data_IF_053249004521
#
_entry.id   IF_053249004521
#
_cell.length_a   1.000
_cell.length_b   1.000
_cell.length_c   1.000
_cell.angle_alpha   90.00
_cell.angle_beta   90.00
_cell.angle_gamma   90.00
#
_symmetry.space_group_name_H-M   'P 1'
#
loop_
_entity.id
_entity.type
_entity.pdbx_description
1 polymer ?
#
# COMPACT_ATOMS: atom_id res chain seq x y z
N UNK A 1 3.15 -0.14 -6.59
CA UNK A 1 2.28 0.73 -7.36
C UNK A 1 3.13 1.45 -8.16
N UNK A 2 3.98 2.34 -7.61
CA UNK A 2 4.89 3.50 -8.37
C UNK A 2 5.87 3.00 -9.31
N UNK A 3 6.25 1.85 -8.94
CA UNK A 3 7.12 0.86 -9.87
C UNK A 3 6.05 0.37 -11.39
N UNK A 4 4.87 -0.23 -11.21
CA UNK A 4 3.99 -0.13 -12.22
C UNK A 4 3.76 1.17 -13.01
N UNK A 5 3.23 2.37 -11.93
CA UNK A 5 2.82 3.36 -12.91
C UNK A 5 4.06 4.14 -13.95
N UNK A 6 5.14 3.87 -13.44
CA UNK A 6 6.82 4.19 -13.76
C UNK A 6 6.16 3.11 -15.52
N UNK A 7 6.42 2.10 -14.65
CA UNK A 7 6.18 1.22 -16.64
C UNK A 7 5.61 1.63 -17.24
N UNK A 8 4.27 1.92 -17.04
CA UNK A 8 3.13 2.46 -17.69
C UNK A 8 3.35 3.42 -18.30
N UNK A 9 3.80 4.70 -17.91
CA UNK A 9 3.89 5.70 -18.35
C UNK A 9 4.93 6.09 -19.33
N UNK A 10 6.45 5.44 -18.99
CA UNK A 10 7.45 5.24 -19.99
C UNK A 10 6.53 4.15 -20.92
N UNK A 11 6.63 2.75 -21.02
CA UNK A 11 6.39 1.96 -21.89
C UNK A 11 4.58 1.33 -21.65
N UNK A 12 4.09 2.13 -21.78
CA UNK A 12 2.60 2.22 -21.88
C UNK A 12 1.68 0.59 -21.97
N UNK A 13 2.54 0.34 -20.60
CA UNK A 13 2.14 -1.40 -20.83
C UNK A 13 0.77 -1.56 -20.20
N UNK A 14 -0.31 -2.10 -20.49
CA UNK A 14 -2.06 -2.36 -20.28
C UNK A 14 -1.49 -2.65 -18.61
N UNK A 15 -0.90 -3.80 -19.02
CA UNK A 15 -0.74 -4.54 -17.52
C UNK A 15 -0.41 -3.63 -16.34
N UNK A 16 0.77 -2.88 -16.62
CA UNK A 16 0.97 -1.98 -15.17
C UNK A 16 -0.23 -1.15 -14.82
N UNK A 17 -0.81 -0.79 -15.32
CA UNK A 17 -2.17 -0.06 -15.30
C UNK A 17 -3.00 -0.87 -14.53
N UNK A 18 -3.24 -2.16 -15.09
CA UNK A 18 -4.09 -2.86 -14.20
C UNK A 18 -3.29 -3.06 -12.42
N UNK A 19 -2.52 -3.48 -12.53
CA UNK A 19 -1.32 -3.65 -11.41
C UNK A 19 -1.68 -2.50 -10.50
N UNK A 20 -1.53 -1.36 -10.99
CA UNK A 20 -2.13 0.19 -10.13
C UNK A 20 -3.62 0.03 -9.81
N UNK A 21 -4.29 -0.24 -10.56
CA UNK A 21 -5.84 0.09 -10.65
C UNK A 21 -6.39 -1.29 -9.13
N UNK A 22 -5.80 -2.49 -9.04
CA UNK A 22 -6.29 -3.01 -8.16
C UNK A 22 -5.23 -3.42 -6.52
N UNK A 23 -3.62 -2.63 -7.08
CA UNK A 23 -3.08 -2.26 -5.99
C UNK A 23 -3.55 -1.15 -4.72
N UNK A 24 -4.05 -0.45 -5.63
CA UNK A 24 -4.87 1.06 -4.49
C UNK A 24 -5.70 0.70 -3.75
N UNK A 25 -6.53 -0.11 -3.64
CA UNK A 25 -7.34 -0.66 -2.92
C UNK A 25 -6.64 -1.47 -1.79
N UNK A 26 -6.14 -2.19 -1.86
CA UNK A 26 -5.88 -3.46 -1.15
C UNK A 26 -4.53 -2.31 0.24
N UNK A 27 -3.74 -1.30 -0.82
CA UNK A 27 -3.08 -0.53 -0.06
C UNK A 27 -3.67 0.33 0.52
N UNK A 28 -4.94 1.21 0.64
CA UNK A 28 -5.97 1.74 1.22
C UNK A 28 -6.45 1.21 2.77
N UNK A 29 -6.67 -0.33 2.07
CA UNK A 29 -7.03 -1.09 3.41
C UNK A 29 -5.75 -1.07 4.13
N UNK A 30 -4.93 -1.84 3.73
CA UNK A 30 -3.67 -1.65 5.35
C UNK A 30 -3.30 -0.84 5.72
N UNK A 31 -3.29 0.32 4.71
CA UNK A 31 -2.88 1.70 5.84
C UNK A 31 -4.63 1.98 6.37
N UNK A 32 -5.24 2.31 6.13
CA UNK A 32 -6.30 2.26 6.99
C UNK A 32 -6.36 1.25 8.49
N UNK A 33 -6.25 0.10 7.90
CA UNK A 33 -5.78 -0.38 9.59
C UNK A 33 -4.31 -0.20 10.14
N UNK A 34 -3.31 -0.08 9.96
CA UNK A 34 -2.40 0.78 10.02
C UNK A 34 -2.48 1.97 10.77
N UNK A 35 -3.44 2.70 10.61
CA UNK A 35 -3.87 3.85 11.52
C UNK A 35 -4.82 3.73 12.88
N UNK A 36 -5.42 2.65 12.14
CA UNK A 36 -6.83 2.21 13.32
C UNK A 36 -5.82 1.64 14.40
N UNK A 37 -5.46 0.04 13.89
CA UNK A 37 -4.72 -0.30 14.83
C UNK A 37 -3.71 0.47 15.29
N UNK A 38 -2.77 1.24 15.29
CA UNK A 38 -1.77 2.31 15.54
C UNK A 38 -2.28 3.41 16.54
N UNK A 39 -3.60 3.88 16.32
CA UNK A 39 -4.36 4.55 17.20
C UNK A 39 -5.07 4.18 18.33
N UNK A 40 -5.60 2.83 18.31
CA UNK A 40 -5.99 1.95 19.63
C UNK A 40 -4.51 1.54 20.27
N UNK A 41 -3.48 1.11 19.63
CA UNK A 41 -2.33 0.94 20.66
C UNK A 41 -1.21 2.53 21.06
N UNK A 42 -2.22 3.69 20.57
CA UNK A 42 -1.38 4.36 20.79
C UNK A 42 -1.82 5.52 21.97
N UNK A 43 -3.32 4.65 22.50
CA UNK A 43 -4.02 5.49 23.73
C UNK A 43 -3.54 4.45 25.27
N UNK A 44 -3.37 3.82 25.03
CA UNK A 44 -2.01 2.80 26.10
C UNK A 44 -0.67 3.17 26.01
N UNK A 45 0.05 3.67 25.17
CA UNK A 45 1.39 4.01 25.01
C UNK A 45 1.49 5.10 25.37
N UNK A 46 1.03 6.47 24.94
CA UNK A 46 1.53 7.58 24.74
C UNK A 46 0.18 8.45 25.24
N UNK A 47 -1.41 7.79 25.87
CA UNK A 47 -2.10 8.78 26.37
C UNK A 47 -2.87 9.48 25.58
N UNK A 48 -2.77 8.95 24.04
CA UNK A 48 -3.94 10.16 22.74
C UNK A 48 -3.62 9.32 21.66
N UNK A 49 -5.12 9.01 21.00
CA UNK A 49 -5.64 8.67 19.93
C UNK A 49 -4.50 8.93 18.35
N UNK A 50 -4.36 10.20 18.33
CA UNK A 50 -3.92 10.75 17.90
C UNK A 50 -3.12 12.18 18.28
N UNK A 51 -2.28 12.37 17.26
CA UNK A 51 -0.95 13.71 17.20
C UNK A 51 -0.74 14.01 15.97
N UNK A 52 -1.58 15.24 15.76
CA UNK A 52 -0.91 15.87 14.48
C UNK A 52 0.75 16.65 14.08
N UNK A 53 1.38 15.18 14.21
CA UNK A 53 2.78 15.31 14.32
C UNK A 53 3.43 14.58 12.45
N UNK A 54 4.74 14.53 12.09
CA UNK A 54 4.65 14.26 10.60
C UNK A 54 4.96 12.79 10.44
N UNK A 55 4.85 11.88 11.04
CA UNK A 55 4.81 11.05 11.27
C UNK A 55 3.23 9.95 10.85
N UNK A 56 2.30 10.76 11.30
CA UNK A 56 0.95 10.09 11.76
C UNK A 56 0.32 10.86 10.55
N UNK A 57 1.04 12.49 10.12
CA UNK A 57 -0.16 13.27 9.26
C UNK A 57 0.52 12.50 7.94
N UNK A 58 1.78 12.65 7.63
CA UNK A 58 1.54 11.42 6.55
C UNK A 58 1.64 10.21 6.09
N UNK A 59 1.66 9.63 6.94
CA UNK A 59 0.81 8.14 6.89
C UNK A 59 -0.66 8.86 6.45
N UNK A 60 -1.45 9.46 7.12
CA UNK A 60 -2.87 9.77 6.63
C UNK A 60 -2.68 10.52 5.12
N UNK A 61 -1.76 11.41 5.13
CA UNK A 61 -1.77 11.77 3.58
C UNK A 61 -1.80 10.37 2.47
N UNK A 62 -1.03 10.01 3.18
CA UNK A 62 -0.99 8.28 2.25
C UNK A 62 -1.92 7.80 1.90
N UNK A 63 -3.01 7.78 2.96
CA UNK A 63 -4.49 6.91 2.97
C UNK A 63 -5.01 7.99 2.02
N UNK A 64 -5.04 9.06 1.64
CA UNK A 64 -5.57 9.56 0.83
C UNK A 64 -5.53 9.95 -0.41
N UNK A 65 -3.87 9.85 -0.80
CA UNK A 65 -3.29 9.66 -2.09
C UNK A 65 -3.93 8.15 -2.68
N UNK A 66 -3.36 6.94 -1.61
CA UNK A 66 -4.15 5.97 -2.22
C UNK A 66 -5.90 5.81 -2.89
N UNK A 67 -6.41 6.63 -1.94
CA UNK A 67 -8.04 6.97 -1.82
C UNK A 67 -8.22 7.37 -3.17
N UNK A 68 -7.01 8.72 -3.59
CA UNK A 68 -7.33 9.35 -4.92
C UNK A 68 -7.38 8.28 -6.19
N UNK A 69 -6.36 7.68 -5.52
CA UNK A 69 -6.25 6.76 -7.35
C UNK A 69 -7.21 5.91 -7.33
N UNK A 70 -7.89 5.48 -6.60
CA UNK A 70 -9.17 4.53 -6.67
C UNK A 70 -10.50 5.47 -7.04
N UNK A 71 -10.80 6.82 -6.50
CA UNK A 71 -11.99 7.73 -6.94
C UNK A 71 -11.64 8.41 -8.22
N UNK A 72 -10.41 8.48 -8.80
CA UNK A 72 -9.77 9.33 -9.54
C UNK A 72 -10.38 8.55 -11.15
N UNK A 73 -10.35 6.74 -10.85
CA UNK A 73 -10.03 6.07 -11.51
C UNK A 73 -11.50 5.54 -11.98
N UNK A 74 -12.63 6.15 -11.42
CA UNK A 74 -14.28 6.44 -11.26
C UNK A 74 -14.78 7.39 -11.74
N UNK A 75 -14.12 8.91 -11.45
CA UNK A 75 -14.56 9.86 -11.91
C UNK A 75 -13.86 10.49 -13.42
N UNK A 76 -13.12 10.08 -13.78
CA UNK A 76 -12.97 10.26 -15.12
C UNK A 76 -13.41 9.55 -16.30
N UNK A 77 -14.11 9.82 -17.05
CA UNK A 77 -14.50 9.38 -18.15
C UNK A 77 -13.31 8.77 -19.05
N UNK A 78 -12.62 9.70 -19.86
CA UNK A 78 -11.54 9.40 -20.26
C UNK A 78 -10.41 8.44 -19.59
N UNK A 79 -10.56 6.91 -20.24
CA UNK A 79 -9.74 5.68 -19.13
C UNK A 79 -8.08 6.33 -19.51
N UNK A 80 -7.70 6.76 -20.42
CA UNK A 80 -6.48 6.83 -20.85
C UNK A 80 -6.02 7.78 -19.72
N UNK A 81 -6.38 9.06 -19.84
CA UNK A 81 -6.01 10.05 -18.87
C UNK A 81 -6.26 9.38 -17.49
N UNK A 82 -7.19 9.36 -17.03
CA UNK A 82 -7.19 8.62 -15.85
C UNK A 82 -5.83 7.59 -15.19
N UNK A 83 -6.17 6.40 -16.03
CA UNK A 83 -4.48 5.44 -16.08
C UNK A 83 -3.62 6.63 -15.99
N UNK A 84 -3.16 7.79 -16.74
CA UNK A 84 -1.62 8.68 -16.93
C UNK A 84 -1.81 9.21 -15.29
N UNK A 85 -3.23 10.17 -14.93
CA UNK A 85 -3.05 10.46 -13.18
C UNK A 85 -2.79 9.54 -12.48
N UNK A 86 -3.41 8.18 -12.26
CA UNK A 86 -3.18 7.00 -11.41
C UNK A 86 -1.82 7.13 -11.35
N UNK A 87 -1.09 6.72 -12.18
CA UNK A 87 0.23 6.48 -12.73
C UNK A 87 1.13 7.58 -11.14
N UNK A 88 0.56 8.77 -12.06
CA UNK A 88 1.75 10.03 -11.65
C UNK A 88 1.32 9.83 -10.03
N UNK A 89 0.24 9.95 -9.48
CA UNK A 89 -0.26 10.07 -7.85
C UNK A 89 0.42 9.14 -7.15
N UNK A 90 0.54 7.97 -8.02
CA UNK A 90 1.24 6.37 -7.76
C UNK A 90 2.93 6.64 -7.37
N UNK A 91 3.62 7.67 -8.26
CA UNK A 91 5.10 7.96 -7.83
C UNK A 91 4.91 9.34 -6.62
N UNK A 92 3.82 10.23 -6.69
CA UNK A 92 3.65 11.25 -5.62
C UNK A 92 3.74 9.99 -3.96
N UNK A 93 2.57 9.36 -3.80
CA UNK A 93 2.75 8.14 -2.82
C UNK A 93 3.86 7.31 -2.88
N UNK A 94 5.10 7.48 -3.61
CA UNK A 94 6.40 6.64 -2.83
C UNK A 94 6.76 7.62 -2.95
N UNK A 95 7.26 8.85 -3.63
CA UNK A 95 8.03 9.81 -2.88
C UNK A 95 7.25 9.78 -1.36
N UNK A 96 6.31 10.18 -0.88
CA UNK A 96 5.74 10.36 0.24
C UNK A 96 5.66 9.34 1.44
N UNK A 97 6.27 7.96 1.17
CA UNK A 97 6.68 6.85 1.78
C UNK A 97 8.00 7.24 2.36
N UNK A 98 8.78 8.00 1.81
CA UNK A 98 9.95 8.31 1.94
C UNK A 98 10.31 8.73 3.14
N UNK A 99 9.46 10.22 3.05
CA UNK A 99 8.63 11.03 4.22
C UNK A 99 8.28 10.56 5.48
N UNK A 100 7.13 9.19 5.29
CA UNK A 100 6.93 8.74 6.27
C UNK A 100 8.12 8.12 6.86
N UNK A 101 8.88 7.28 6.17
CA UNK A 101 10.13 6.87 6.73
C UNK A 101 11.12 7.72 7.68
N UNK A 102 11.30 8.28 7.04
CA UNK A 102 11.98 9.62 7.51
C UNK A 102 11.67 10.24 8.71
N UNK A 103 10.69 10.22 8.52
CA UNK A 103 9.37 11.41 9.62
C UNK A 103 10.20 11.27 11.15
N UNK A 104 10.21 9.96 11.41
CA UNK A 104 10.87 9.48 12.85
C UNK A 104 12.55 10.29 13.18
N UNK A 105 12.98 10.65 12.31
CA UNK A 105 14.64 11.33 12.53
C UNK A 105 14.24 12.19 12.12
N UNK A 106 13.48 13.36 11.85
CA UNK A 106 13.74 14.83 11.06
C UNK A 106 12.41 15.51 11.75
N UNK A 107 11.96 14.87 12.72
CA UNK A 107 10.96 15.52 14.08
C UNK A 107 11.24 14.69 14.99
N UNK A 108 11.30 15.10 16.31
CA UNK A 108 10.87 15.08 17.38
C UNK A 108 9.31 14.85 18.22
N UNK A 109 9.08 14.07 17.97
CA UNK A 109 7.74 13.66 18.44
C UNK A 109 7.31 12.47 19.49
N UNK A 110 6.42 12.47 20.21
CA UNK A 110 5.94 11.69 20.98
C UNK A 110 6.66 10.16 20.69
N UNK A 111 6.74 9.69 19.71
CA UNK A 111 7.00 8.48 19.07
C UNK A 111 8.50 8.15 19.49
N UNK A 112 8.68 6.69 19.93
CA UNK A 112 10.40 6.59 20.06
C UNK A 112 11.15 6.78 19.01
N UNK A 113 12.49 6.72 18.86
CA UNK A 113 13.83 6.69 17.69
C UNK A 113 13.06 4.63 17.51
N UNK A 114 14.00 4.53 16.41
CA UNK A 114 14.20 3.07 15.82
C UNK A 114 15.04 2.31 16.66
N UNK A 115 14.42 1.04 17.25
CA UNK A 115 15.42 0.08 18.22
C UNK A 115 16.10 -0.96 16.85
N UNK A 116 17.41 -1.17 17.23
CA UNK A 116 18.49 -2.18 16.90
C UNK A 116 17.90 -3.91 17.08
N UNK A 117 18.05 -4.21 16.13
CA UNK A 117 18.13 -5.63 16.22
C UNK A 117 18.89 -6.56 16.94
N UNK A 118 18.60 -7.13 18.20
CA UNK A 118 19.50 -7.93 19.20
C UNK A 118 19.53 -9.40 19.70
N UNK A 119 20.49 -9.81 19.75
CA UNK A 119 20.50 -11.36 19.89
C UNK A 119 20.22 -11.59 21.44
N UNK A 120 20.80 -10.49 22.08
CA UNK A 120 20.54 -10.46 23.57
C UNK A 120 19.25 -10.83 24.48
N UNK A 121 18.67 -11.42 25.08
CA UNK A 121 17.67 -11.55 26.04
C UNK A 121 17.24 -10.91 26.89
N UNK A 122 17.97 -10.07 27.43
CA UNK A 122 17.60 -8.66 28.69
C UNK A 122 17.59 -7.51 27.97
N UNK A 123 17.82 -7.50 26.79
CA UNK A 123 17.03 -6.11 26.15
C UNK A 123 15.62 -6.46 25.58
N UNK A 124 15.19 -4.66 25.45
CA UNK A 124 13.55 -4.73 25.22
C UNK A 124 13.40 -5.96 23.70
N UNK A 125 13.79 -6.01 23.00
CA UNK A 125 13.87 -6.04 21.58
C UNK A 125 14.30 -7.54 21.20
N UNK A 126 14.42 -8.69 22.43
CA UNK A 126 15.14 -9.87 21.92
C UNK A 126 14.36 -10.49 20.87
N UNK A 127 14.90 -11.92 20.70
CA UNK A 127 14.15 -12.85 19.79
C UNK A 127 12.56 -13.01 19.66
N UNK A 128 12.10 -13.39 21.17
CA UNK A 128 10.71 -13.29 21.31
C UNK A 128 9.90 -12.33 20.53
N UNK A 129 10.76 -11.17 20.35
CA UNK A 129 9.72 -9.79 19.55
C UNK A 129 9.89 -10.12 18.24
N UNK A 130 11.32 -9.66 17.13
CA UNK A 130 11.47 -9.74 16.18
C UNK A 130 11.34 -11.15 15.58
N UNK A 131 11.37 -12.17 15.96
CA UNK A 131 11.01 -13.38 15.05
C UNK A 131 9.50 -13.69 14.91
N UNK A 132 8.68 -13.61 15.85
CA UNK A 132 7.55 -13.45 15.12
C UNK A 132 6.89 -11.82 14.12
N UNK A 133 7.79 -10.86 14.73
CA UNK A 133 7.13 -9.99 13.85
C UNK A 133 8.12 -10.34 12.45
N UNK A 134 9.24 -10.78 11.81
CA UNK A 134 9.40 -11.45 10.70
C UNK A 134 8.52 -12.03 10.02
N UNK A 135 8.10 -13.25 10.70
CA UNK A 135 7.12 -14.45 10.03
C UNK A 135 5.79 -13.17 9.97
N UNK A 136 5.09 -12.36 10.34
CA UNK A 136 4.24 -11.50 10.39
C UNK A 136 4.71 -10.87 9.05
N UNK A 137 5.89 -10.36 8.95
CA UNK A 137 5.91 -9.53 7.37
C UNK A 137 5.84 -10.50 6.53
N UNK A 138 6.13 -11.51 6.75
CA UNK A 138 6.15 -12.58 5.62
C UNK A 138 5.30 -12.98 5.67
N UNK A 139 4.02 -13.25 6.13
CA UNK A 139 2.77 -13.59 5.99
C UNK A 139 1.67 -12.47 5.78
N UNK A 140 2.17 -11.14 5.50
CA UNK A 140 1.24 -10.38 5.12
C UNK A 140 1.81 -9.74 4.27
N UNK A 141 3.06 -9.93 3.41
CA UNK A 141 3.66 -9.87 2.23
C UNK A 141 3.10 -10.56 1.13
N UNK A 142 3.41 -11.82 1.82
CA UNK A 142 2.34 -13.33 0.94
C UNK A 142 1.11 -12.65 0.67
N UNK A 143 0.33 -12.23 1.45
CA UNK A 143 -0.95 -12.34 1.54
C UNK A 143 -1.10 -11.13 0.77
N UNK A 144 -0.71 -9.99 0.62
CA UNK A 144 -0.90 -8.75 -0.11
C UNK A 144 -0.15 -9.72 -1.73
N UNK A 145 0.83 -10.22 -1.92
CA UNK A 145 0.75 -10.47 -3.21
C UNK A 145 -0.21 -11.56 -3.91
N UNK A 146 -0.61 -12.32 -2.94
CA UNK A 146 -2.01 -13.56 -3.76
C UNK A 146 -2.70 -12.43 -4.21
N UNK A 147 -3.26 -11.15 -2.67
CA UNK A 147 -4.76 -10.95 -3.19
C UNK A 147 -4.25 -9.86 -4.68
N UNK A 148 -3.41 -9.49 -4.56
CA UNK A 148 -2.88 -8.51 -5.95
C UNK A 148 -2.94 -9.75 -7.03
N UNK A 149 -1.88 -10.75 -7.15
CA UNK A 149 -2.28 -11.76 -8.15
C UNK A 149 -3.56 -11.77 -8.44
N UNK A 150 -4.37 -12.23 -7.55
CA UNK A 150 -6.04 -12.60 -8.09
C UNK A 150 -6.43 -11.65 -8.47
N UNK A 151 -6.61 -10.71 -7.66
CA UNK A 151 -7.57 -8.95 -8.09
C UNK A 151 -6.98 -8.64 -9.57
N UNK A 152 -5.70 -8.98 -10.07
CA UNK A 152 -5.06 -9.02 -11.53
C UNK A 152 -5.60 -9.24 -12.27
N UNK A 153 -5.99 -11.39 -12.15
CA UNK A 153 -6.34 -11.91 -12.79
C UNK A 153 -7.50 -11.60 -13.03
N UNK A 154 -8.47 -11.43 -12.04
CA UNK A 154 -10.01 -11.04 -12.10
C UNK A 154 -10.30 -9.81 -13.14
N UNK A 155 -9.03 -8.96 -13.04
CA UNK A 155 -9.06 -7.36 -13.94
C UNK A 155 -9.21 -7.74 -15.03
N UNK A 156 -8.23 -8.50 -15.22
CA UNK A 156 -8.07 -8.76 -17.26
C UNK A 156 -8.99 -9.30 -17.26
N UNK A 157 -9.60 -10.59 -16.47
CA UNK A 157 -10.71 -11.79 -17.44
C UNK A 157 -11.72 -10.30 -17.69
N UNK A 158 -11.93 -9.13 -16.34
CA UNK A 158 -13.22 -8.79 -16.79
C UNK A 158 -13.28 -7.55 -17.82
N UNK A 159 -11.69 -6.86 -18.44
CA UNK A 159 -11.73 -6.43 -19.07
C UNK A 159 -11.32 -6.93 -20.42
N UNK A 160 -11.11 -8.21 -20.58
CA UNK A 160 -11.07 -8.97 -21.87
C UNK A 160 -12.51 -9.84 -21.93
N UNK A 161 -13.38 -9.78 -21.79
CA UNK A 161 -14.26 -10.70 -20.61
C UNK A 161 -14.99 -10.83 -22.28
N UNK A 162 -14.47 -10.29 -23.90
CA UNK A 162 -15.40 -10.07 -25.31
C UNK A 162 -14.06 -10.91 -26.04
N UNK A 163 -13.07 -11.20 -25.65
CA UNK A 163 -12.02 -11.95 -26.20
C UNK A 163 -12.32 -13.25 -26.16
N UNK A 164 -11.96 -13.70 -27.37
CA UNK A 164 -12.19 -15.25 -28.02
C UNK A 164 -11.29 -16.16 -26.85
N UNK A 165 -10.43 -15.92 -26.48
CA UNK A 165 -10.03 -17.04 -25.61
C UNK A 165 -10.16 -16.72 -24.26
N UNK A 166 -11.00 -15.82 -23.63
CA UNK A 166 -11.94 -15.82 -22.52
C UNK A 166 -13.07 -16.17 -22.32
N UNK A 167 -14.00 -16.30 -23.58
CA UNK A 167 -14.89 -17.22 -24.13
C UNK A 167 -15.07 -18.74 -23.76
N UNK A 168 -13.62 -19.07 -25.24
CA UNK A 168 -13.59 -20.18 -24.97
C UNK A 168 -12.73 -21.00 -23.54
N UNK A 169 -12.30 -20.10 -22.70
CA UNK A 169 -11.88 -20.47 -21.44
C UNK A 169 -13.27 -21.26 -20.23
N UNK A 170 -14.51 -19.88 -20.47
CA UNK A 170 -15.79 -20.34 -19.83
C UNK A 170 -16.42 -21.34 -20.77
N UNK A 171 -16.23 -21.53 -21.75
CA UNK A 171 -17.05 -22.53 -22.58
C UNK A 171 -16.59 -24.22 -22.20
N UNK A 172 -14.91 -23.91 -21.58
CA UNK A 172 -14.30 -25.04 -21.17
C UNK A 172 -14.98 -25.58 -19.74
N UNK A 173 -15.05 -24.50 -18.69
CA UNK A 173 -15.33 -24.87 -17.32
C UNK A 173 -17.24 -24.82 -17.09
#
# INVERSE_FOLDING_TARGET
MAISGTIFLVWRMKLADVVVKVAAPLGAWFTALALASGSIWGVDTWGTWWIWDGRLTSLLLQLFLLLAVVSLRSALEDSEGASRACALLSIVGCINVVVIKYSVDWWNTLHQTSTNFTLATDQANGPEIWVPLIFMIFAVYLFFAISLIMSTRNEILQREKRAQWVMELVAKS
#
